data_IF_598261129603
#
_entry.id   IF_598261129603
#
_cell.length_a   1.000
_cell.length_b   1.000
_cell.length_c   1.000
_cell.angle_alpha   90.00
_cell.angle_beta   90.00
_cell.angle_gamma   90.00
#
_symmetry.space_group_name_H-M   'P 1'
#
loop_
_entity.id
_entity.type
_entity.pdbx_description
1 polymer ?
#
# COMPACT_ATOMS: atom_id res chain seq x y z
N UNK A 1 15.21 13.20 11.71
CA UNK A 1 15.15 12.73 10.38
C UNK A 1 15.14 11.18 10.68
N UNK A 2 16.24 10.32 11.20
CA UNK A 2 16.31 9.10 11.40
C UNK A 2 15.07 8.48 12.59
N UNK A 3 14.69 9.37 13.17
CA UNK A 3 13.85 9.01 14.61
C UNK A 3 12.46 8.60 14.11
N UNK A 4 11.86 9.95 13.17
CA UNK A 4 10.46 9.63 12.65
C UNK A 4 10.38 8.28 11.32
N UNK A 5 11.48 8.35 10.76
CA UNK A 5 11.46 6.93 10.08
C UNK A 5 11.62 5.70 10.85
N UNK A 6 12.02 5.45 12.14
CA UNK A 6 12.46 3.84 12.79
C UNK A 6 10.68 3.88 13.58
N UNK A 7 10.20 5.38 13.72
CA UNK A 7 9.36 5.36 14.21
C UNK A 7 8.19 4.95 13.28
N UNK A 8 7.97 5.48 12.04
CA UNK A 8 7.47 5.12 11.32
C UNK A 8 7.34 3.68 10.77
N UNK A 9 8.45 2.80 10.55
CA UNK A 9 8.77 1.39 10.61
C UNK A 9 7.95 0.57 11.24
N UNK A 10 8.07 1.21 12.89
CA UNK A 10 7.48 0.43 13.98
C UNK A 10 6.24 0.40 13.83
N UNK A 11 5.65 1.56 13.60
CA UNK A 11 4.28 1.62 13.62
C UNK A 11 3.59 1.01 12.01
N UNK A 12 4.29 0.99 10.97
CA UNK A 12 4.31 -0.24 10.05
C UNK A 12 3.70 -1.70 10.51
N UNK A 13 5.18 -1.93 10.76
CA UNK A 13 5.34 -3.82 11.70
C UNK A 13 4.24 -4.23 12.48
N UNK A 14 3.79 -2.89 13.72
CA UNK A 14 2.69 -3.16 14.26
C UNK A 14 1.16 -3.70 13.87
N UNK A 15 1.02 -2.55 12.84
CA UNK A 15 0.02 -2.34 11.83
C UNK A 15 -0.28 -3.72 11.35
N UNK A 16 0.80 -4.52 10.38
CA UNK A 16 0.93 -5.20 10.04
C UNK A 16 0.66 -6.31 10.51
N UNK A 17 1.22 -6.77 11.91
CA UNK A 17 0.72 -7.68 12.50
C UNK A 17 -0.72 -7.95 13.56
N UNK A 18 -1.36 -6.29 13.63
CA UNK A 18 -2.37 -6.30 14.19
C UNK A 18 -3.37 -6.61 13.29
N UNK A 19 -3.49 -6.49 11.80
CA UNK A 19 -4.29 -6.43 10.69
C UNK A 19 -4.06 -8.05 10.64
N UNK A 20 -2.58 -8.44 10.90
CA UNK A 20 -2.90 -9.93 10.36
C UNK A 20 -3.42 -10.67 11.44
N UNK A 21 -3.44 -10.15 12.43
CA UNK A 21 -4.33 -10.93 13.83
C UNK A 21 -5.81 -10.87 12.95
N UNK A 22 -6.16 -9.35 13.09
CA UNK A 22 -7.89 -9.28 13.09
C UNK A 22 -8.47 -10.37 11.52
N UNK A 23 -7.18 -10.08 10.67
CA UNK A 23 -7.81 -10.97 9.60
C UNK A 23 -8.04 -12.73 9.75
N UNK A 24 -7.40 -13.47 10.69
CA UNK A 24 -7.27 -14.39 11.33
C UNK A 24 -8.35 -14.68 12.07
N UNK A 25 -8.93 -13.94 13.01
CA UNK A 25 -9.78 -13.48 14.04
C UNK A 25 -11.44 -13.62 13.21
N UNK A 26 -11.11 -12.69 12.34
CA UNK A 26 -12.16 -12.43 11.53
C UNK A 26 -12.57 -13.85 10.65
N UNK A 27 -11.76 -14.55 9.97
CA UNK A 27 -11.76 -15.73 9.33
C UNK A 27 -12.45 -16.78 10.00
N UNK A 28 -11.95 -16.99 11.35
CA UNK A 28 -12.38 -18.05 12.58
C UNK A 28 -13.63 -17.61 13.52
N UNK A 29 -14.24 -16.31 13.29
CA UNK A 29 -15.19 -16.17 13.53
C UNK A 29 -16.43 -16.59 12.53
N UNK A 30 -16.02 -16.16 11.22
CA UNK A 30 -17.51 -16.56 10.04
C UNK A 30 -16.95 -18.12 9.72
N UNK A 31 -16.23 -19.37 9.89
CA UNK A 31 -15.81 -20.25 10.14
C UNK A 31 -16.82 -20.72 11.12
N UNK A 32 -16.62 -20.44 12.36
CA UNK A 32 -17.58 -20.60 13.51
C UNK A 32 -18.93 -20.78 13.29
N UNK A 33 -19.42 -19.89 12.87
CA UNK A 33 -20.93 -19.14 12.69
C UNK A 33 -21.51 -20.57 11.63
N UNK A 34 -20.58 -20.34 10.48
CA UNK A 34 -21.10 -21.32 9.68
C UNK A 34 -21.07 -22.82 10.56
N UNK A 35 -20.09 -22.87 11.17
CA UNK A 35 -20.34 -24.17 11.52
C UNK A 35 -21.30 -24.45 12.75
N UNK A 36 -21.42 -23.50 13.52
CA UNK A 36 -22.46 -23.68 14.39
C UNK A 36 -24.24 -23.50 13.73
N UNK A 37 -24.07 -23.16 12.27
CA UNK A 37 -25.28 -22.77 11.51
C UNK A 37 -26.06 -21.16 11.66
N UNK A 38 -25.25 -20.84 12.03
CA UNK A 38 -25.77 -19.04 12.82
C UNK A 38 -25.87 -18.24 11.04
N UNK A 39 -25.28 -18.36 10.23
CA UNK A 39 -25.01 -18.27 8.96
C UNK A 39 -25.37 -19.35 8.07
N UNK A 40 -25.94 -18.75 7.01
CA UNK A 40 -26.07 -19.48 5.71
C UNK A 40 -24.47 -19.33 4.54
N UNK A 41 -24.16 -18.25 4.88
CA UNK A 41 -23.22 -17.93 4.19
C UNK A 41 -21.53 -17.35 4.60
N UNK A 42 -20.51 -17.52 4.28
CA UNK A 42 -19.25 -17.22 4.19
C UNK A 42 -19.70 -15.87 4.31
N UNK A 43 -19.46 -15.03 4.58
CA UNK A 43 -18.75 -13.53 4.75
C UNK A 43 -17.38 -13.24 5.06
N UNK A 44 -16.90 -13.37 3.76
CA UNK A 44 -15.42 -12.94 3.93
C UNK A 44 -14.88 -11.84 3.62
N UNK A 45 -16.13 -11.13 3.49
CA UNK A 45 -15.58 -9.59 3.42
C UNK A 45 -14.68 -8.80 4.36
N UNK A 46 -14.92 -9.11 5.93
CA UNK A 46 -13.84 -8.19 6.88
C UNK A 46 -12.27 -8.83 6.45
N UNK A 47 -12.57 -10.37 6.77
CA UNK A 47 -11.42 -10.83 6.36
C UNK A 47 -10.33 -10.35 5.33
N UNK A 48 -10.72 -10.40 3.89
CA UNK A 48 -10.60 -9.60 2.81
C UNK A 48 -9.72 -8.32 3.26
N UNK A 49 -11.09 -7.59 3.86
CA UNK A 49 -10.31 -6.26 4.12
C UNK A 49 -8.85 -5.78 5.41
N UNK A 50 -8.97 -6.91 5.93
CA UNK A 50 -7.74 -6.97 7.09
C UNK A 50 -6.66 -7.40 6.46
N UNK A 51 -6.68 -8.35 5.82
CA UNK A 51 -6.04 -8.72 4.49
C UNK A 51 -5.18 -7.92 4.05
N UNK A 52 -5.78 -6.89 3.14
CA UNK A 52 -5.54 -5.60 2.28
C UNK A 52 -4.49 -4.25 3.21
N UNK A 53 -5.47 -4.70 4.27
CA UNK A 53 -4.04 -3.24 4.94
C UNK A 53 -3.26 -4.06 5.82
N UNK A 54 -3.19 -5.54 5.98
CA UNK A 54 -1.74 -6.01 6.26
C UNK A 54 -0.80 -5.57 5.03
N UNK A 55 -1.67 -6.46 3.50
CA UNK A 55 -0.70 -6.05 2.84
C UNK A 55 -0.09 -4.64 2.50
N UNK A 56 -0.68 -3.91 2.69
CA UNK A 56 -0.40 -2.87 2.28
C UNK A 56 0.54 -2.20 3.09
N UNK A 57 0.62 -2.32 4.26
CA UNK A 57 1.57 -2.23 5.68
C UNK A 57 2.76 -2.54 5.31
N UNK A 58 2.99 -4.14 4.71
CA UNK A 58 3.72 -4.58 4.51
C UNK A 58 4.51 -4.10 2.92
N UNK A 59 3.92 -3.48 2.33
CA UNK A 59 4.38 -3.48 1.12
C UNK A 59 4.48 -1.74 1.04
N UNK A 60 4.33 -1.31 2.16
CA UNK A 60 4.26 0.68 1.76
C UNK A 60 5.76 1.00 1.07
N UNK A 61 6.67 0.72 1.47
CA UNK A 61 8.16 1.18 1.02
C UNK A 61 8.06 0.64 -0.65
N UNK A 62 7.76 -0.52 -0.72
CA UNK A 62 7.80 -0.99 -2.05
C UNK A 62 7.13 -0.08 -3.64
N UNK A 63 5.93 0.31 -2.29
CA UNK A 63 4.87 1.47 -3.18
C UNK A 63 5.69 2.64 -2.91
N UNK A 64 6.09 3.58 -2.38
CA UNK A 64 7.10 4.63 -2.11
C UNK A 64 7.66 4.26 -2.90
N UNK A 65 8.94 3.47 -2.74
CA UNK A 65 9.79 3.61 -4.09
C UNK A 65 9.60 3.36 -5.49
N UNK A 66 8.27 2.70 -5.96
CA UNK A 66 7.65 2.97 -7.48
C UNK A 66 7.04 4.17 -7.89
N UNK A 67 6.28 5.01 -6.90
CA UNK A 67 5.93 6.13 -6.72
C UNK A 67 7.35 7.81 -7.09
N UNK A 68 8.48 6.97 -6.51
CA UNK A 68 9.12 8.32 -6.56
C UNK A 68 9.83 7.57 -7.69
N UNK A 69 10.02 6.32 -8.41
CA UNK A 69 10.82 6.22 -9.51
C UNK A 69 10.17 6.98 -10.74
N UNK A 70 8.70 6.72 -10.38
CA UNK A 70 7.72 7.76 -11.41
C UNK A 70 8.18 8.44 -11.74
N UNK A 71 7.99 9.70 -10.48
CA UNK A 71 8.37 10.79 -10.28
C UNK A 71 9.65 11.17 -10.78
N UNK A 72 10.67 10.47 -10.77
CA UNK A 72 11.85 10.92 -11.31
C UNK A 72 11.65 10.58 -13.15
N UNK A 73 11.24 9.80 -13.64
CA UNK A 73 11.04 9.52 -14.59
C UNK A 73 10.08 10.76 -15.68
N UNK A 74 8.60 11.42 -14.56
CA UNK A 74 7.92 12.39 -15.07
C UNK A 74 9.32 13.55 -15.21
N UNK A 75 9.74 14.25 -13.83
CA UNK A 75 10.34 15.14 -14.32
C UNK A 75 11.57 15.08 -15.01
N UNK A 76 12.76 14.05 -15.55
CA UNK A 76 13.29 13.76 -16.96
C UNK A 76 12.60 13.94 -17.93
N UNK A 77 11.48 13.39 -17.88
CA UNK A 77 10.69 13.77 -19.55
C UNK A 77 10.39 15.31 -19.49
N UNK A 78 10.21 16.01 -18.52
CA UNK A 78 9.44 17.98 -18.31
C UNK A 78 10.84 18.32 -18.90
N UNK A 79 12.05 17.97 -18.12
CA UNK A 79 13.25 18.78 -18.64
C UNK A 79 13.64 18.43 -19.80
N UNK A 80 13.32 17.19 -20.73
CA UNK A 80 13.81 17.05 -22.07
C UNK A 80 12.89 17.86 -22.83
N UNK A 81 11.66 18.06 -22.42
CA UNK A 81 10.34 18.64 -22.94
C UNK A 81 11.09 20.27 -23.24
N UNK A 82 11.27 20.68 -22.17
CA UNK A 82 12.07 22.26 -22.12
C UNK A 82 13.25 22.52 -22.64
N UNK A 83 13.93 21.71 -22.97
CA UNK A 83 15.12 21.72 -23.35
C UNK A 83 14.59 21.89 -24.98
N UNK A 84 14.07 21.09 -25.68
CA UNK A 84 13.59 20.88 -27.24
C UNK A 84 13.00 22.10 -27.30
N UNK A 85 11.68 22.74 -26.40
CA UNK A 85 11.17 24.10 -26.72
C UNK A 85 11.90 25.21 -27.30
N UNK A 86 13.09 25.13 -25.94
CA UNK A 86 14.29 26.02 -25.26
C UNK A 86 15.05 26.42 -27.08
N UNK A 87 15.61 25.06 -27.80
CA UNK A 87 16.24 24.92 -29.36
C UNK A 87 15.72 25.35 -30.00
N UNK A 88 13.97 25.05 -30.47
CA UNK A 88 13.78 25.62 -31.26
C UNK A 88 13.32 27.20 -31.31
N UNK A 89 12.94 27.53 -29.90
CA UNK A 89 12.88 29.40 -29.68
C UNK A 89 14.08 29.34 -30.25
N UNK A 90 15.25 29.01 -29.97
CA UNK A 90 16.77 29.24 -30.78
C UNK A 90 16.85 29.72 -32.38
N UNK A 91 16.45 29.02 -33.24
CA UNK A 91 16.43 28.63 -34.22
C UNK A 91 15.75 29.04 -34.89
N UNK A 92 15.25 30.16 -34.65
CA UNK A 92 13.81 30.99 -35.32
C UNK A 92 13.80 32.49 -34.54
#
# INVERSE_FOLDING_TARGET
MIFKDKIFDNILKLSFYLFSILAVFSMSVTLYDKYMGYTSSIELKPALIFLFFAFFAKYQYAIQYGLNRLEIINNKERHRQLMLDKDDEKSS
#
